data_IF_485355682727
#
_entry.id   IF_485355682727
#
_cell.length_a   1.000
_cell.length_b   1.000
_cell.length_c   1.000
_cell.angle_alpha   90.00
_cell.angle_beta   90.00
_cell.angle_gamma   90.00
#
_symmetry.space_group_name_H-M   'P 1'
#
loop_
_entity.id
_entity.type
_entity.pdbx_description
1 polymer ?
#
# COMPACT_ATOMS: atom_id res chain seq x y z
N UNK A 1 -4.31 -24.86 26.90
CA UNK A 1 -4.86 -22.77 26.45
C UNK A 1 -3.65 -22.09 26.85
N UNK A 2 -4.19 -21.51 25.17
CA UNK A 2 -3.45 -20.11 24.48
C UNK A 2 -3.65 -18.38 25.62
N UNK A 3 -2.93 -17.41 25.73
CA UNK A 3 -3.23 -16.27 25.93
C UNK A 3 -3.43 -15.73 24.61
N UNK A 4 -4.74 -15.03 23.80
CA UNK A 4 -4.69 -14.48 23.14
C UNK A 4 -4.69 -13.06 23.14
N UNK A 5 -3.98 -11.97 22.92
CA UNK A 5 -3.84 -10.33 23.23
C UNK A 5 -3.78 -9.78 21.69
N UNK A 6 -4.73 -8.56 21.17
CA UNK A 6 -4.69 -8.01 20.07
C UNK A 6 -4.24 -6.59 20.92
N UNK A 7 -3.33 -5.79 19.51
CA UNK A 7 -2.86 -4.52 19.53
C UNK A 7 -3.98 -3.94 18.88
N UNK A 8 -4.42 -2.79 19.70
CA UNK A 8 -5.21 -1.54 19.26
C UNK A 8 -4.47 -0.78 18.12
N UNK A 9 -2.82 -0.46 18.62
CA UNK A 9 -2.42 0.88 17.82
C UNK A 9 -1.28 0.11 17.54
N UNK A 10 -0.90 0.31 16.40
CA UNK A 10 0.49 0.37 15.90
C UNK A 10 1.83 0.60 17.01
N UNK A 11 2.56 0.24 16.72
CA UNK A 11 4.07 0.65 17.54
C UNK A 11 4.39 -0.42 18.24
N UNK A 12 5.55 -0.16 19.61
CA UNK A 12 6.39 -0.96 20.00
C UNK A 12 5.63 -1.09 21.69
N UNK A 13 5.50 -2.08 22.67
CA UNK A 13 4.74 -2.28 23.73
C UNK A 13 5.84 -3.35 24.16
N UNK A 14 6.02 -3.76 25.30
CA UNK A 14 5.55 -4.54 26.21
C UNK A 14 4.68 -5.49 27.05
N UNK A 15 5.24 -6.92 27.34
CA UNK A 15 3.88 -7.34 27.86
C UNK A 15 4.75 -8.09 29.08
N UNK A 16 4.61 -8.00 30.54
CA UNK A 16 4.77 -7.74 31.51
C UNK A 16 4.08 -9.21 31.98
N UNK A 17 4.85 -10.46 32.28
CA UNK A 17 3.86 -11.53 32.96
C UNK A 17 4.91 -11.64 33.98
N UNK A 18 4.31 -11.53 35.48
CA UNK A 18 4.40 -11.64 36.86
C UNK A 18 3.51 -13.22 36.96
N UNK A 19 4.48 -13.76 37.94
CA UNK A 19 3.78 -14.70 38.70
C UNK A 19 4.95 -14.87 39.93
N UNK A 20 4.00 -14.45 41.26
CA UNK A 20 4.88 -14.14 42.50
C UNK A 20 5.88 -13.53 42.18
N UNK A 21 7.00 -13.61 42.56
CA UNK A 21 8.42 -12.59 42.40
C UNK A 21 8.76 -12.67 41.00
N UNK A 22 8.27 -13.82 40.13
CA UNK A 22 9.35 -14.07 38.69
C UNK A 22 8.44 -12.75 37.81
N UNK A 23 9.51 -11.93 36.98
CA UNK A 23 9.04 -10.88 36.10
C UNK A 23 9.73 -11.20 34.64
N UNK A 24 9.02 -11.51 33.81
CA UNK A 24 9.42 -11.25 32.56
C UNK A 24 8.78 -10.44 31.66
N UNK A 25 9.41 -9.49 31.05
CA UNK A 25 9.24 -8.62 29.90
C UNK A 25 9.37 -9.10 28.25
N UNK A 26 8.17 -9.24 27.64
CA UNK A 26 8.89 -9.43 26.47
C UNK A 26 8.31 -8.66 25.39
N UNK A 27 9.15 -8.10 24.68
CA UNK A 27 8.85 -7.08 23.81
C UNK A 27 7.82 -7.41 22.71
N UNK A 28 6.88 -6.44 22.51
CA UNK A 28 6.03 -6.68 21.12
C UNK A 28 5.78 -5.57 20.65
N UNK A 29 5.90 -5.56 18.68
CA UNK A 29 5.57 -4.72 17.85
C UNK A 29 4.18 -5.13 16.80
N UNK A 30 3.55 -4.24 17.12
CA UNK A 30 2.35 -4.34 16.45
C UNK A 30 2.09 -3.36 15.38
N UNK A 31 2.25 -4.60 14.29
CA UNK A 31 2.93 -3.97 12.62
C UNK A 31 1.22 -3.27 12.27
N UNK A 32 1.43 -2.84 11.29
CA UNK A 32 0.45 -2.42 9.99
C UNK A 32 -0.56 -3.72 9.31
N UNK A 33 -1.77 -2.91 9.51
CA UNK A 33 -2.33 -3.80 8.48
C UNK A 33 -2.75 -3.68 7.19
N UNK A 34 -1.68 -2.70 6.82
CA UNK A 34 -1.45 -1.74 5.14
C UNK A 34 0.17 -2.94 4.54
N UNK A 35 -0.25 -4.17 3.37
CA UNK A 35 0.90 -4.40 3.74
C UNK A 35 1.61 -4.04 2.41
N UNK A 36 1.28 -2.38 2.13
CA UNK A 36 1.86 -2.18 1.23
C UNK A 36 3.51 -1.37 2.01
N UNK A 37 4.52 -1.08 1.20
CA UNK A 37 5.64 -0.62 1.42
C UNK A 37 5.80 1.07 0.21
N UNK A 38 5.98 1.66 0.29
CA UNK A 38 6.21 2.86 -0.61
C UNK A 38 7.12 3.84 0.31
N UNK A 39 6.98 4.95 -0.33
CA UNK A 39 8.00 6.44 0.07
C UNK A 39 7.95 7.61 -1.15
N UNK A 40 9.03 8.29 -1.00
CA UNK A 40 8.96 9.30 -2.29
C UNK A 40 9.26 9.22 -3.25
N UNK A 41 8.63 9.50 -4.67
CA UNK A 41 8.51 9.00 -5.85
C UNK A 41 9.08 10.15 -7.16
N UNK A 42 9.53 10.33 -7.94
CA UNK A 42 9.28 11.10 -8.82
C UNK A 42 9.72 10.66 -9.94
N UNK A 43 8.90 10.69 -11.65
CA UNK A 43 9.35 10.79 -12.85
C UNK A 43 8.02 10.96 -13.38
N UNK A 44 8.15 10.76 -15.03
CA UNK A 44 7.41 11.00 -15.49
C UNK A 44 6.25 12.48 -15.80
N UNK A 45 6.75 13.52 -15.17
CA UNK A 45 6.28 14.67 -14.56
C UNK A 45 5.35 14.57 -13.17
N UNK A 46 5.58 13.72 -12.72
CA UNK A 46 4.93 13.07 -11.66
C UNK A 46 5.85 12.80 -10.55
N UNK A 47 5.36 14.07 -8.86
CA UNK A 47 6.49 14.01 -7.54
C UNK A 47 5.41 13.28 -6.68
N UNK A 48 5.26 12.25 -6.19
CA UNK A 48 5.02 11.59 -4.74
C UNK A 48 5.61 11.83 -3.48
N UNK A 49 4.90 12.57 -2.69
CA UNK A 49 5.70 12.93 -1.12
C UNK A 49 4.79 12.50 -0.28
N UNK A 50 5.27 12.05 0.70
CA UNK A 50 4.73 11.00 1.89
C UNK A 50 4.54 11.96 3.33
N UNK A 51 3.51 12.25 3.35
CA UNK A 51 2.40 13.16 4.19
C UNK A 51 2.85 12.80 5.34
N UNK A 52 2.58 13.12 6.88
CA UNK A 52 3.19 13.66 8.12
C UNK A 52 2.32 12.16 8.41
N UNK A 53 1.42 12.00 7.97
CA UNK A 53 0.01 10.66 8.50
C UNK A 53 0.73 9.45 8.26
N UNK A 54 1.28 9.48 6.63
CA UNK A 54 1.94 8.29 5.71
C UNK A 54 0.68 8.19 4.74
N UNK A 55 0.24 9.21 4.46
CA UNK A 55 -0.70 9.25 2.89
C UNK A 55 -0.06 9.70 1.86
N UNK A 56 -0.18 10.16 0.67
CA UNK A 56 0.60 9.93 -0.55
C UNK A 56 0.28 11.28 -1.28
N UNK A 57 0.83 12.56 -1.52
CA UNK A 57 0.62 13.53 -2.01
C UNK A 57 1.20 13.71 -3.33
N UNK A 58 0.14 13.39 -4.42
CA UNK A 58 0.73 13.43 -5.77
C UNK A 58 0.94 14.83 -6.24
N UNK A 59 1.81 15.27 -6.85
CA UNK A 59 1.70 16.42 -7.93
C UNK A 59 2.08 16.93 -8.75
N UNK A 60 2.20 16.84 -9.70
CA UNK A 60 2.59 17.64 -11.07
C UNK A 60 2.61 18.83 -11.52
N UNK A 61 3.77 19.55 -12.37
CA UNK A 61 3.51 21.14 -12.59
C UNK A 61 3.44 20.53 -14.47
N UNK A 62 3.40 19.80 -14.89
CA UNK A 62 3.01 19.30 -16.30
C UNK A 62 2.75 17.97 -16.81
N UNK A 63 1.65 18.14 -17.76
CA UNK A 63 1.01 16.76 -18.04
C UNK A 63 1.99 15.69 -18.21
N UNK A 64 0.87 14.50 -17.47
CA UNK A 64 1.88 13.37 -17.73
C UNK A 64 1.10 12.87 -18.76
N UNK A 65 1.58 11.32 -19.32
CA UNK A 65 1.65 10.82 -20.49
C UNK A 65 0.38 9.56 -20.20
N UNK A 66 -0.49 9.49 -21.24
CA UNK A 66 -0.54 8.24 -20.71
C UNK A 66 -0.66 6.90 -20.43
N UNK A 67 -0.08 5.94 -19.42
CA UNK A 67 0.03 5.43 -18.82
C UNK A 67 1.52 5.54 -18.35
N UNK A 68 1.49 6.46 -18.34
CA UNK A 68 3.17 6.95 -17.71
C UNK A 68 2.87 7.70 -16.44
N UNK A 69 4.00 7.38 -14.89
CA UNK A 69 4.01 7.90 -13.97
C UNK A 69 5.05 7.56 -12.72
N UNK A 70 4.40 6.86 -11.89
CA UNK A 70 5.52 6.48 -10.97
C UNK A 70 5.83 4.75 -10.74
N UNK A 71 6.40 3.77 -10.15
CA UNK A 71 6.67 3.22 -9.44
C UNK A 71 7.18 2.74 -8.63
N UNK A 72 7.10 1.91 -7.49
CA UNK A 72 7.82 0.87 -6.38
C UNK A 72 8.77 -0.02 -7.23
N UNK A 73 9.48 -0.62 -6.46
CA UNK A 73 9.99 -2.11 -6.37
C UNK A 73 8.95 -2.85 -5.87
N UNK A 74 8.95 -4.46 -5.89
CA UNK A 74 8.05 -5.27 -5.82
C UNK A 74 8.20 -5.90 -4.76
N UNK A 75 6.93 -6.17 -4.24
CA UNK A 75 6.38 -6.10 -2.85
C UNK A 75 6.46 -7.42 -2.93
N UNK A 76 7.44 -7.74 -1.19
CA UNK A 76 7.84 -9.11 -0.92
C UNK A 76 6.01 -9.60 -0.14
N UNK A 77 5.69 -10.61 -0.66
CA UNK A 77 3.90 -11.01 -0.30
C UNK A 77 4.34 -12.73 -0.18
N UNK A 78 5.67 -13.36 0.18
CA UNK A 78 5.58 -14.42 0.66
C UNK A 78 5.17 -15.33 1.84
N UNK A 79 4.86 -14.40 3.02
CA UNK A 79 4.01 -15.02 3.83
C UNK A 79 2.28 -14.91 3.75
N UNK A 80 2.08 -14.19 2.68
CA UNK A 80 0.77 -14.57 2.20
C UNK A 80 0.13 -15.40 1.55
N UNK A 81 1.21 -16.47 0.61
CA UNK A 81 1.16 -17.06 -0.29
C UNK A 81 -0.20 -17.87 0.00
N UNK A 82 -1.51 -18.04 -0.86
CA UNK A 82 -3.24 -18.97 -0.73
C UNK A 82 -3.66 -17.36 -0.02
N UNK A 83 -3.49 -16.46 0.79
CA UNK A 83 -4.58 -16.15 0.91
C UNK A 83 -4.73 -14.80 -0.12
N UNK A 84 -6.01 -14.05 0.03
CA UNK A 84 -6.33 -13.08 -0.87
C UNK A 84 -6.49 -11.54 -0.04
N UNK A 85 -6.00 -10.85 -1.03
CA UNK A 85 -5.75 -9.63 -0.45
C UNK A 85 -6.56 -8.57 -1.33
N UNK A 86 -7.01 -7.56 -0.70
CA UNK A 86 -7.38 -5.97 -1.33
C UNK A 86 -6.84 -5.23 -1.20
N UNK A 87 -6.76 -4.26 -2.65
CA UNK A 87 -6.17 -3.25 -2.73
C UNK A 87 -7.18 -2.45 -2.55
N UNK A 88 -6.94 -1.35 -2.90
CA UNK A 88 -8.03 0.32 -2.60
C UNK A 88 -7.26 1.36 -1.61
N UNK A 89 -8.47 2.35 -1.79
CA UNK A 89 -7.48 3.48 -1.74
C UNK A 89 -9.24 4.53 -1.27
N UNK A 90 -8.68 5.58 0.00
CA UNK A 90 -9.63 6.52 0.35
C UNK A 90 -8.39 7.86 -0.21
N UNK A 91 -9.28 9.33 -0.27
CA UNK A 91 -8.78 10.19 -1.36
C UNK A 91 -9.58 10.81 -2.85
N UNK A 92 -9.69 12.02 -2.58
CA UNK A 92 -9.94 12.30 -3.99
C UNK A 92 -9.32 12.68 -5.24
N UNK A 93 -9.74 12.05 -5.65
CA UNK A 93 -8.35 12.49 -7.17
C UNK A 93 -9.65 12.56 -8.55
N UNK A 94 -10.90 12.79 -8.02
CA UNK A 94 -11.39 13.27 -9.19
C UNK A 94 -11.35 14.81 -9.64
N UNK A 95 -11.36 15.15 -11.01
CA UNK A 95 -11.66 13.84 -11.90
C UNK A 95 -10.54 13.92 -12.95
N UNK A 96 -9.24 13.83 -11.53
CA UNK A 96 -7.92 13.02 -12.34
C UNK A 96 -8.19 11.75 -12.76
N UNK A 97 -7.44 10.66 -13.72
CA UNK A 97 -7.84 9.65 -14.07
C UNK A 97 -6.32 9.00 -13.66
N UNK A 98 -6.80 9.52 -12.46
CA UNK A 98 -5.40 8.38 -11.86
C UNK A 98 -5.62 6.47 -11.25
N UNK A 99 -5.00 5.87 -11.95
CA UNK A 99 -5.20 4.56 -11.89
C UNK A 99 -4.06 3.80 -11.35
N UNK A 100 -4.22 3.08 -9.99
CA UNK A 100 -3.13 2.20 -9.20
C UNK A 100 -3.12 1.58 -9.59
N UNK A 101 -1.89 0.79 -10.36
CA UNK A 101 -1.59 -1.06 -10.39
C UNK A 101 -0.99 -1.41 -9.07
N UNK A 102 -1.78 -2.47 -9.39
CA UNK A 102 -0.55 -3.42 -8.64
C UNK A 102 -0.63 -4.62 -9.68
N UNK A 103 0.37 -5.13 -10.04
CA UNK A 103 0.54 -5.89 -11.09
C UNK A 103 1.99 -6.64 -11.26
N UNK A 104 1.98 -7.46 -11.96
CA UNK A 104 3.45 -8.07 -12.20
C UNK A 104 3.82 -7.39 -13.76
N UNK A 105 4.99 -7.22 -14.28
CA UNK A 105 5.71 -6.85 -15.38
C UNK A 105 5.01 -7.11 -16.67
N UNK A 106 4.67 -7.93 -16.35
CA UNK A 106 3.33 -8.58 -17.42
C UNK A 106 1.88 -8.39 -17.11
N UNK A 107 1.51 -7.52 -16.74
CA UNK A 107 0.32 -7.38 -16.56
C UNK A 107 -0.59 -8.26 -16.02
N UNK A 108 -0.13 -9.71 -16.41
CA UNK A 108 -0.91 -11.09 -15.79
C UNK A 108 -1.75 -11.18 -14.71
N UNK A 109 -0.89 -10.81 -13.82
CA UNK A 109 -1.21 -11.17 -12.29
C UNK A 109 -1.15 -9.68 -11.35
N UNK A 110 -2.41 -9.80 -10.48
CA UNK A 110 -2.68 -8.52 -9.62
C UNK A 110 -3.82 -8.22 -9.97
N UNK A 111 -3.87 -6.67 -9.59
CA UNK A 111 -5.51 -5.71 -9.46
C UNK A 111 -5.12 -4.52 -10.11
N UNK A 112 -5.98 -3.56 -10.32
CA UNK A 112 -6.15 -2.40 -11.11
C UNK A 112 -6.92 -1.44 -10.21
N UNK A 113 -7.31 -0.66 -9.62
CA UNK A 113 -7.99 0.35 -8.99
C UNK A 113 -7.84 1.59 -9.61
N UNK A 114 -9.35 2.53 -9.72
CA UNK A 114 -9.43 3.87 -10.03
C UNK A 114 -10.21 3.92 -9.34
N UNK A 115 -11.45 5.29 -9.28
CA UNK A 115 -11.99 6.20 -9.50
C UNK A 115 -13.56 5.23 -9.91
N UNK A 116 -14.61 4.71 -9.47
CA UNK A 116 -15.35 3.80 -9.80
C UNK A 116 -14.73 2.38 -10.16
N UNK A 117 -13.82 1.83 -9.92
CA UNK A 117 -13.19 0.32 -10.11
C UNK A 117 -12.19 0.47 -8.49
N UNK A 118 -12.67 0.62 -7.23
CA UNK A 118 -11.97 0.28 -6.31
C UNK A 118 -12.48 -0.53 -5.06
N UNK A 119 -11.43 -0.72 -4.69
CA UNK A 119 -11.58 -2.21 -3.29
C UNK A 119 -11.56 -3.53 -4.06
N UNK A 120 -10.28 -3.42 -5.01
CA UNK A 120 -10.49 -5.50 -5.78
C UNK A 120 -9.27 -5.96 -5.15
N UNK A 121 -9.84 -7.41 -5.67
CA UNK A 121 -9.23 -8.37 -4.61
C UNK A 121 -8.64 -9.29 -5.58
N UNK A 122 -7.27 -9.87 -5.33
CA UNK A 122 -6.40 -10.97 -5.58
C UNK A 122 -6.01 -12.10 -4.73
N UNK A 123 -5.62 -13.31 -5.42
CA UNK A 123 -4.64 -14.23 -4.27
C UNK A 123 -3.32 -13.96 -4.49
N UNK A 124 -2.71 -14.21 -3.29
CA UNK A 124 -1.35 -14.17 -3.26
C UNK A 124 -1.17 -15.97 -4.23
N UNK A 125 -0.13 -15.80 -5.22
CA UNK A 125 0.36 -17.12 -5.49
C UNK A 125 1.90 -17.57 -5.38
N UNK A 126 2.35 -18.67 -5.74
CA UNK A 126 3.83 -18.63 -5.66
C UNK A 126 4.83 -17.79 -6.81
N UNK A 127 3.72 -17.40 -8.23
CA UNK A 127 4.20 -16.88 -9.18
C UNK A 127 4.15 -15.48 -9.39
N UNK A 128 3.44 -14.90 -7.85
CA UNK A 128 3.46 -13.51 -8.02
C UNK A 128 3.49 -12.76 -6.82
N UNK A 129 3.78 -13.43 -5.76
CA UNK A 129 4.48 -13.34 -4.61
C UNK A 129 5.60 -12.76 -4.19
N UNK A 130 6.67 -12.45 -5.43
CA UNK A 130 7.62 -11.05 -5.73
C UNK A 130 7.47 -10.52 -6.73
N UNK A 131 6.46 -10.26 -7.26
CA UNK A 131 6.64 -9.71 -8.76
C UNK A 131 5.48 -8.57 -8.68
N UNK A 132 4.81 -8.21 -7.99
CA UNK A 132 3.37 -7.46 -8.21
C UNK A 132 4.46 -5.47 -7.63
N UNK A 133 4.54 -4.80 -8.55
CA UNK A 133 4.77 -3.66 -8.18
C UNK A 133 3.90 -2.69 -8.35
N UNK A 134 3.60 -1.98 -7.10
CA UNK A 134 2.78 -1.15 -6.95
C UNK A 134 3.06 0.12 -8.22
N UNK A 135 2.14 0.95 -9.03
CA UNK A 135 2.10 1.78 -10.01
C UNK A 135 1.45 2.86 -9.42
N UNK A 136 1.49 4.11 -9.69
CA UNK A 136 0.73 5.23 -10.22
C UNK A 136 0.73 5.72 -11.73
N UNK A 137 -0.12 5.51 -12.52
CA UNK A 137 -0.22 5.79 -13.63
C UNK A 137 -1.16 6.84 -14.17
N UNK A 138 -1.57 7.72 -15.32
CA UNK A 138 -2.15 8.45 -15.77
C UNK A 138 -2.77 7.44 -16.86
N UNK A 139 -4.31 7.56 -16.26
CA UNK A 139 -5.18 6.70 -17.31
C UNK A 139 -6.34 7.71 -17.78
N UNK A 140 -7.06 7.56 -18.66
CA UNK A 140 -7.99 8.62 -19.64
C UNK A 140 -7.67 8.59 -21.05
N UNK A 141 -8.26 9.29 -21.18
CA UNK A 141 -8.42 9.42 -23.15
C UNK A 141 -7.23 10.83 -23.54
N UNK A 142 -6.74 11.56 -22.46
CA UNK A 142 -5.68 12.59 -22.63
C UNK A 142 -4.48 12.53 -21.38
N UNK A 143 -3.68 13.09 -22.05
CA UNK A 143 -2.36 13.74 -21.31
C UNK A 143 -2.95 14.49 -20.04
N UNK A 144 -2.40 14.63 -18.83
CA UNK A 144 -2.87 15.92 -17.98
C UNK A 144 -2.09 15.96 -16.92
N UNK A 145 -2.33 16.74 -15.62
CA UNK A 145 -1.86 16.99 -14.61
C UNK A 145 -2.33 15.71 -14.19
N UNK A 146 -1.32 15.41 -12.44
CA UNK A 146 -2.09 14.83 -11.03
C UNK A 146 -1.52 15.64 -9.85
N UNK A 147 -2.88 16.21 -9.34
CA UNK A 147 -2.63 16.74 -7.60
C UNK A 147 -3.71 16.21 -7.10
N UNK A 148 -3.16 15.51 -5.39
CA UNK A 148 -4.21 15.27 -5.09
C UNK A 148 -3.28 14.35 -3.16
N UNK A 149 -4.07 13.95 -2.22
CA UNK A 149 -3.96 13.50 -1.56
C UNK A 149 -4.51 11.85 -1.54
N UNK A 150 -3.83 10.78 -1.19
CA UNK A 150 -3.89 9.62 -1.31
C UNK A 150 -4.29 8.23 0.24
N UNK A 151 -4.61 7.95 0.73
CA UNK A 151 -4.92 6.40 1.31
C UNK A 151 -4.74 5.37 0.79
N UNK A 152 -3.79 4.69 0.05
CA UNK A 152 -4.03 3.75 -0.47
C UNK A 152 -3.45 2.45 0.55
N UNK A 153 -4.26 1.31 0.45
CA UNK A 153 -4.03 0.35 1.32
C UNK A 153 -4.18 -0.84 0.47
N UNK A 154 -2.84 -2.26 1.03
CA UNK A 154 -2.97 -3.83 0.93
C UNK A 154 -3.44 -3.97 1.94
N UNK A 155 -4.87 -4.64 2.14
CA UNK A 155 -4.76 -5.61 3.62
C UNK A 155 -5.76 -6.94 2.96
N UNK A 156 -5.25 -7.89 4.38
CA UNK A 156 -6.19 -9.40 4.24
C UNK A 156 -7.35 -9.51 3.95
N UNK A 157 -7.82 -10.40 3.00
CA UNK A 157 -9.36 -10.84 3.09
C UNK A 157 -10.28 -10.17 1.79
N UNK A 158 -11.19 -10.20 1.67
CA UNK A 158 -12.26 -9.68 0.51
C UNK A 158 -12.77 -8.03 0.68
N UNK A 159 -12.68 -7.76 1.93
CA UNK A 159 -13.26 -6.03 2.14
C UNK A 159 -11.92 -5.63 2.25
N UNK A 160 -12.26 -4.18 2.42
CA UNK A 160 -11.65 -3.35 2.41
C UNK A 160 -11.35 -2.91 3.91
N UNK A 161 -10.26 -2.86 4.78
CA UNK A 161 -10.10 -2.36 5.83
C UNK A 161 -9.58 -0.88 6.41
N UNK A 162 -10.20 -0.77 7.29
CA UNK A 162 -9.45 0.83 7.84
C UNK A 162 -8.40 1.44 7.15
N UNK A 163 -7.61 1.89 6.76
CA UNK A 163 -6.48 2.77 6.48
C UNK A 163 -5.46 2.61 7.45
N UNK A 164 -4.57 2.12 7.38
CA UNK A 164 -2.93 2.69 8.55
C UNK A 164 -2.26 2.66 7.52
N UNK A 165 -1.22 3.75 8.10
CA UNK A 165 -0.01 4.24 7.93
C UNK A 165 0.54 2.84 7.22
N UNK A 166 1.34 2.27 6.15
CA UNK A 166 2.40 1.59 5.87
C UNK A 166 3.72 1.34 6.62
N UNK A 167 3.54 0.35 7.66
CA UNK A 167 5.39 -0.09 8.04
C UNK A 167 6.50 0.42 7.83
N UNK A 168 6.65 1.23 5.91
CA UNK A 168 7.44 1.58 5.40
C UNK A 168 6.77 2.62 4.61
N UNK A 169 7.28 3.87 5.17
CA UNK A 169 6.94 5.01 4.11
C UNK A 169 8.19 6.04 3.37
N UNK A 170 9.29 5.22 3.17
CA UNK A 170 10.76 5.55 3.10
C UNK A 170 11.17 4.72 1.81
N UNK A 171 10.28 4.00 1.09
CA UNK A 171 11.12 2.86 0.25
C UNK A 171 10.83 4.07 -1.28
N UNK A 172 11.80 4.05 -2.18
CA UNK A 172 12.07 5.31 -3.04
C UNK A 172 11.44 4.55 -4.16
N UNK A 173 10.64 5.51 -4.85
CA UNK A 173 10.41 5.11 -5.92
C UNK A 173 10.60 5.71 -7.49
N UNK A 174 10.20 5.05 -8.61
CA UNK A 174 10.93 6.28 -9.78
C UNK A 174 10.12 5.87 -11.15
N UNK A 175 10.46 6.54 -12.22
CA UNK A 175 9.95 5.95 -13.41
C UNK A 175 10.03 4.71 -14.02
#
# INVERSE_FOLDING_TARGET
MALSITGKAMGSTSLDLKAGTITKTIPVSVRSTNLLAYGPASGNNLNVTVAKDGSLDLASTEAIEIGKGVQWPALDLSEYVGRTLCLGFDGDLAPQALVIVLRDANEQNGVVVYTGNNNQTFTVTEANKNTLMLKFVRGGVDAGIMTGNIKIRLTIGDTPQTWMRPDVTNLSGGA
#
